data_IF_269956326320
#
_entry.id   IF_269956326320
#
_cell.length_a   1.000
_cell.length_b   1.000
_cell.length_c   1.000
_cell.angle_alpha   90.00
_cell.angle_beta   90.00
_cell.angle_gamma   90.00
#
_symmetry.space_group_name_H-M   'P 1'
#
loop_
_entity.id
_entity.type
_entity.pdbx_description
1 polymer ?
#
# COMPACT_ATOMS: atom_id res chain seq x y z
N UNK A 1 -6.82 -1.63 18.80
CA UNK A 1 -6.09 -1.45 17.47
C UNK A 1 -7.14 -0.94 16.00
N UNK A 2 -6.81 0.37 15.61
CA UNK A 2 -8.28 0.69 14.69
C UNK A 2 -7.68 0.20 13.68
N UNK A 3 -6.70 -0.29 12.67
CA UNK A 3 -6.64 -1.25 11.32
C UNK A 3 -5.64 -1.77 11.71
N UNK A 4 -5.63 -3.34 11.26
CA UNK A 4 -4.69 -4.38 10.57
C UNK A 4 -4.62 -4.21 9.24
N UNK A 5 -3.52 -4.20 8.61
CA UNK A 5 -3.67 -4.11 7.01
C UNK A 5 -2.76 -5.24 6.79
N UNK A 6 -3.25 -5.72 5.56
CA UNK A 6 -2.62 -6.91 5.08
C UNK A 6 -1.95 -6.04 3.28
N UNK A 7 -0.89 -5.96 3.06
CA UNK A 7 0.03 -5.75 2.41
C UNK A 7 0.24 -6.59 1.00
N UNK A 8 0.38 -6.53 -0.57
CA UNK A 8 0.53 -8.08 -1.30
C UNK A 8 2.07 -7.67 -1.39
N UNK A 9 2.93 -6.64 -1.53
CA UNK A 9 4.21 -6.44 -1.44
C UNK A 9 4.71 -5.40 -0.26
N UNK A 10 5.90 -5.22 -0.22
CA UNK A 10 7.05 -4.32 0.47
C UNK A 10 6.42 -3.21 0.12
N UNK A 11 6.68 -2.69 -1.02
CA UNK A 11 6.84 -1.41 -1.69
C UNK A 11 5.30 -0.97 -1.14
N UNK A 12 4.03 -1.07 -1.57
CA UNK A 12 3.01 -0.83 -0.98
C UNK A 12 2.60 -1.05 0.13
N UNK A 13 3.03 -1.54 0.98
CA UNK A 13 3.07 -1.39 2.66
C UNK A 13 4.02 -0.31 3.22
N UNK A 14 5.12 -0.05 2.53
CA UNK A 14 6.01 1.30 3.14
C UNK A 14 5.02 2.47 3.03
N UNK A 15 4.35 2.74 1.60
CA UNK A 15 3.75 4.02 1.15
C UNK A 15 2.05 3.84 1.68
N UNK A 16 1.61 2.78 1.93
CA UNK A 16 0.09 2.90 2.66
C UNK A 16 0.81 3.26 4.48
N UNK A 17 1.56 2.74 4.70
CA UNK A 17 2.05 3.31 6.20
C UNK A 17 2.73 4.65 6.39
N UNK A 18 3.36 5.39 5.18
CA UNK A 18 3.43 6.63 5.44
C UNK A 18 2.00 7.47 5.14
N UNK A 19 0.90 7.04 4.77
CA UNK A 19 -0.19 7.64 4.16
C UNK A 19 -0.82 7.22 5.37
N UNK A 20 -0.88 6.52 6.34
CA UNK A 20 -1.57 6.27 7.67
C UNK A 20 -0.81 7.42 8.61
N UNK A 21 0.18 7.24 8.53
CA UNK A 21 1.03 8.37 9.37
C UNK A 21 0.68 9.92 9.43
N UNK A 22 0.71 9.78 8.00
CA UNK A 22 0.10 11.42 7.38
C UNK A 22 -1.32 11.69 7.51
N UNK A 23 -2.22 10.53 7.75
CA UNK A 23 -3.72 10.60 8.48
C UNK A 23 -3.71 11.03 9.97
N UNK A 24 -2.79 10.74 10.52
CA UNK A 24 -3.11 11.04 12.12
C UNK A 24 -2.82 9.44 13.07
N UNK A 25 -2.85 8.03 12.23
CA UNK A 25 -2.21 7.23 12.85
C UNK A 25 -0.90 7.10 13.56
N UNK A 26 -0.83 6.47 14.51
CA UNK A 26 0.67 5.86 15.10
C UNK A 26 0.50 4.53 14.34
N UNK A 27 1.35 4.11 13.40
CA UNK A 27 1.50 2.77 12.69
C UNK A 27 3.35 2.39 12.55
N UNK A 28 2.87 1.00 13.11
CA UNK A 28 3.88 0.34 12.79
C UNK A 28 3.81 -1.12 11.13
N UNK A 29 4.81 -1.01 10.79
CA UNK A 29 4.95 -1.97 9.54
C UNK A 29 5.47 -3.13 10.04
N UNK A 30 5.68 -4.30 9.53
CA UNK A 30 5.76 -5.55 9.45
C UNK A 30 6.12 -5.93 8.08
N UNK A 31 7.83 -6.85 8.24
CA UNK A 31 7.90 -7.51 7.12
C UNK A 31 7.92 -8.98 7.54
N UNK A 32 6.63 -9.19 6.71
CA UNK A 32 6.06 -10.78 7.38
C UNK A 32 5.65 -10.76 8.73
N UNK A 33 5.35 -11.98 9.28
CA UNK A 33 5.01 -11.83 10.70
C UNK A 33 6.10 -12.90 10.93
N UNK A 34 6.05 -12.17 12.57
CA UNK A 34 7.47 -12.97 13.46
C UNK A 34 7.09 -14.47 13.36
N UNK A 35 8.60 -15.05 13.22
CA UNK A 35 8.47 -16.69 13.36
C UNK A 35 7.65 -17.24 14.63
N UNK A 36 7.53 -18.44 14.88
CA UNK A 36 6.71 -18.87 16.26
C UNK A 36 8.16 -18.79 17.15
N UNK A 37 7.89 -18.36 18.07
CA UNK A 37 8.67 -17.89 19.50
C UNK A 37 9.78 -16.96 19.31
N UNK A 38 9.87 -15.97 18.27
CA UNK A 38 10.67 -14.70 17.80
C UNK A 38 9.46 -13.51 18.41
N UNK A 39 9.84 -13.08 19.99
CA UNK A 39 9.27 -11.63 19.90
C UNK A 39 10.04 -10.57 19.05
N UNK A 40 10.02 -9.64 18.60
CA UNK A 40 10.37 -8.92 17.49
C UNK A 40 11.41 -8.19 17.99
N UNK A 41 12.56 -8.53 17.90
CA UNK A 41 14.02 -8.03 17.99
C UNK A 41 14.13 -6.13 18.87
N UNK A 42 13.92 -6.57 20.03
CA UNK A 42 13.36 -5.50 20.98
C UNK A 42 12.69 -5.41 22.08
N UNK A 43 11.82 -6.12 21.87
CA UNK A 43 10.87 -6.89 22.89
C UNK A 43 11.43 -7.66 24.12
N UNK A 44 12.15 -7.17 24.94
CA UNK A 44 12.81 -7.89 26.23
C UNK A 44 11.69 -8.93 26.63
N UNK A 45 11.98 -10.14 27.25
CA UNK A 45 11.12 -11.05 27.42
C UNK A 45 10.78 -10.83 28.92
N UNK A 46 10.60 -9.82 29.46
CA UNK A 46 10.54 -9.68 30.79
C UNK A 46 9.17 -8.40 31.10
N UNK A 47 7.91 -9.27 30.65
CA UNK A 47 6.65 -8.55 31.40
C UNK A 47 5.38 -9.06 30.46
N UNK A 48 4.42 -10.04 30.77
CA UNK A 48 3.18 -10.10 30.25
C UNK A 48 2.61 -8.93 30.49
N UNK A 49 2.94 -8.21 29.11
CA UNK A 49 2.33 -6.54 28.72
C UNK A 49 2.81 -5.53 28.06
N UNK A 50 2.64 -4.70 27.60
CA UNK A 50 2.77 -3.81 25.91
C UNK A 50 3.82 -4.24 25.90
N UNK A 51 4.20 -5.02 24.70
CA UNK A 51 5.73 -4.46 23.63
C UNK A 51 4.64 -3.99 22.75
N UNK A 52 6.26 -2.56 21.74
CA UNK A 52 5.87 -1.97 21.04
C UNK A 52 4.43 -1.87 20.18
N UNK A 53 3.97 -3.08 19.95
CA UNK A 53 2.53 -3.28 18.96
C UNK A 53 1.17 -2.62 19.87
N UNK A 54 1.44 -2.69 21.04
CA UNK A 54 0.18 -2.37 21.93
C UNK A 54 -0.17 -0.69 21.88
N UNK A 55 0.83 0.16 21.36
CA UNK A 55 0.57 1.70 21.11
C UNK A 55 0.18 2.13 19.76
N UNK A 56 -0.08 0.74 19.05
CA UNK A 56 -0.14 1.34 17.24
C UNK A 56 -1.62 1.33 17.30
N UNK A 57 -1.82 2.73 16.50
CA UNK A 57 -3.51 2.16 16.10
C UNK A 57 -3.77 1.64 14.77
N UNK A 58 -2.49 1.48 13.97
CA UNK A 58 -1.96 0.50 12.81
C UNK A 58 -1.29 -0.16 12.64
N UNK A 59 -1.44 -1.50 12.07
CA UNK A 59 -0.03 -2.39 11.73
C UNK A 59 -0.94 -2.32 10.59
N UNK A 60 0.66 -2.41 9.77
CA UNK A 60 0.77 -3.00 8.58
C UNK A 60 1.61 -4.01 8.22
N UNK A 61 1.00 -5.60 7.89
CA UNK A 61 2.26 -6.49 7.87
C UNK A 61 2.18 -6.67 6.08
N UNK A 62 3.57 -6.43 5.28
CA UNK A 62 4.00 -6.48 4.56
C UNK A 62 4.17 -8.05 4.16
N UNK A 63 3.86 -8.67 2.76
CA UNK A 63 3.97 -9.96 2.49
C UNK A 63 4.40 -9.75 1.26
N UNK A 64 4.80 -11.30 0.57
CA UNK A 64 5.32 -11.31 -0.59
C UNK A 64 4.44 -11.82 -1.67
N UNK A 65 3.33 -11.64 -1.94
CA UNK A 65 2.40 -12.46 -2.04
C UNK A 65 1.26 -12.16 -3.75
N UNK A 66 1.98 -10.92 -4.21
CA UNK A 66 1.20 -10.54 -5.60
C UNK A 66 0.97 -11.57 -6.48
N UNK A 67 2.34 -12.22 -6.64
CA UNK A 67 2.61 -12.92 -8.12
C UNK A 67 2.67 -14.76 -7.93
N UNK A 68 2.69 -14.98 -6.22
CA UNK A 68 2.36 -16.29 -6.23
C UNK A 68 1.76 -17.57 -6.52
N UNK A 69 1.46 -18.40 -5.93
CA UNK A 69 0.39 -19.10 -6.11
C UNK A 69 -0.99 -18.65 -4.84
N UNK A 70 -2.19 -18.46 -5.59
CA UNK A 70 -3.55 -18.30 -5.35
C UNK A 70 -3.11 -18.75 -3.74
N UNK A 71 -3.36 -20.10 -3.01
CA UNK A 71 -3.66 -20.66 -2.66
C UNK A 71 -2.54 -19.97 -1.24
N UNK A 72 -1.63 -19.78 -1.76
CA UNK A 72 -0.02 -19.55 -0.98
C UNK A 72 -0.49 -18.20 -0.42
N UNK A 73 -0.92 -17.25 -1.07
CA UNK A 73 -1.30 -15.86 -0.72
C UNK A 73 -2.51 -15.72 -0.09
N UNK A 74 -2.97 -17.24 0.30
CA UNK A 74 -4.44 -16.63 0.95
C UNK A 74 -4.48 -17.63 1.84
N UNK A 75 -3.41 -18.48 2.28
CA UNK A 75 -2.57 -18.64 3.30
C UNK A 75 -1.84 -18.23 4.26
N UNK A 76 -1.06 -17.25 3.55
CA UNK A 76 -0.50 -15.89 4.12
C UNK A 76 -1.05 -14.97 4.56
N UNK A 77 -2.15 -14.20 3.83
CA UNK A 77 -3.16 -13.44 4.24
C UNK A 77 -4.05 -13.89 5.56
N UNK A 78 -4.68 -14.98 5.77
CA UNK A 78 -5.01 -15.17 6.16
C UNK A 78 -4.22 -16.35 7.56
N UNK A 79 -3.42 -15.98 7.97
CA UNK A 79 -2.09 -15.72 8.60
C UNK A 79 -2.17 -14.83 8.83
N UNK A 80 -1.60 -13.49 8.76
CA UNK A 80 -1.90 -12.39 8.76
C UNK A 80 -2.88 -11.47 9.51
N UNK A 81 -4.09 -12.09 9.08
CA UNK A 81 -4.88 -12.02 9.36
C UNK A 81 -5.41 -12.07 10.63
N UNK A 82 -5.12 -13.22 11.09
CA UNK A 82 -5.46 -13.84 12.52
C UNK A 82 -4.48 -13.60 13.57
N UNK A 83 -3.25 -13.30 13.27
CA UNK A 83 -2.38 -12.42 14.04
C UNK A 83 -2.71 -10.71 13.98
N UNK A 84 -3.16 -10.05 13.09
CA UNK A 84 -3.75 -8.90 13.51
C UNK A 84 -5.10 -8.96 14.44
N UNK A 85 -5.94 -10.00 14.46
CA UNK A 85 -6.95 -10.13 15.10
C UNK A 85 -7.00 -10.36 16.65
N UNK A 86 -5.63 -11.49 17.00
CA UNK A 86 -5.33 -11.48 18.40
C UNK A 86 -5.01 -10.70 19.03
N UNK A 87 -4.51 -9.46 18.36
CA UNK A 87 -4.10 -8.01 18.66
C UNK A 87 -5.08 -7.14 18.87
N UNK A 88 -6.05 -7.45 18.54
CA UNK A 88 -7.34 -6.43 18.60
C UNK A 88 -7.82 -5.35 17.93
N UNK A 89 -7.23 -5.73 16.12
CA UNK A 89 -7.34 -5.46 15.00
C UNK A 89 -8.83 -5.15 15.25
N UNK A 90 -10.07 -4.25 15.04
CA UNK A 90 -11.23 -3.92 14.89
C UNK A 90 -11.60 -4.09 13.29
N UNK A 91 -10.77 -3.81 12.46
CA UNK A 91 -10.93 -3.63 11.02
C UNK A 91 -9.61 -4.10 10.34
N UNK A 92 -10.08 -4.30 9.14
CA UNK A 92 -9.34 -4.97 8.17
C UNK A 92 -9.05 -4.36 6.80
N UNK A 93 -8.02 -3.94 6.23
CA UNK A 93 -7.22 -3.23 5.24
C UNK A 93 -6.36 -4.40 4.31
N UNK A 94 -7.06 -4.88 3.30
CA UNK A 94 -5.76 -5.45 2.25
C UNK A 94 -5.66 -4.92 0.78
N UNK A 95 -3.91 -4.29 1.05
CA UNK A 95 -3.47 -3.56 0.23
C UNK A 95 -3.04 -4.24 -0.92
N UNK A 96 -3.27 -3.91 -1.70
CA UNK A 96 -2.77 -4.29 -3.45
C UNK A 96 -2.08 -2.99 -3.92
N UNK A 97 -1.52 -2.88 -5.00
CA UNK A 97 -1.18 -2.08 -6.30
C UNK A 97 -1.83 -1.26 -6.64
N UNK A 98 -1.65 -0.29 -6.74
CA UNK A 98 -2.38 1.07 -7.41
C UNK A 98 -3.00 0.79 -9.10
N UNK A 99 -2.66 -0.19 -9.79
CA UNK A 99 -2.46 -0.32 -10.85
C UNK A 99 -3.15 -1.71 -11.51
N UNK A 100 -3.69 -2.46 -9.94
CA UNK A 100 -4.01 -3.79 -10.20
C UNK A 100 -3.98 -4.66 -10.68
N UNK A 101 -2.49 -4.38 -10.40
CA UNK A 101 -1.55 -5.85 -10.41
C UNK A 101 -1.83 -7.59 -10.24
N UNK A 102 -2.64 -8.05 -11.22
CA UNK A 102 -3.00 -9.40 -11.00
C UNK A 102 -3.11 -10.27 -12.42
N UNK A 103 -3.70 -11.47 -12.48
CA UNK A 103 -3.77 -12.25 -13.43
C UNK A 103 -5.20 -13.04 -13.46
N UNK A 104 -6.02 -13.33 -14.31
CA UNK A 104 -7.42 -14.04 -14.21
C UNK A 104 -7.44 -15.29 -13.13
N UNK A 105 -6.11 -15.56 -12.51
CA UNK A 105 -5.85 -16.20 -11.58
C UNK A 105 -5.70 -15.88 -9.94
N UNK A 106 -5.38 -14.41 -9.87
CA UNK A 106 -5.84 -13.73 -9.05
C UNK A 106 -4.26 -12.95 -8.60
N UNK A 107 -3.82 -12.55 -7.98
CA UNK A 107 -4.14 -12.88 -5.93
C UNK A 107 -5.62 -12.03 -5.46
N UNK A 108 -6.01 -10.54 -6.37
CA UNK A 108 -6.88 -9.76 -5.63
C UNK A 108 -7.99 -10.48 -5.59
N UNK A 109 -8.48 -10.72 -6.10
CA UNK A 109 -9.82 -12.01 -5.70
C UNK A 109 -10.09 -12.76 -5.03
N UNK A 110 -8.87 -14.06 -5.02
CA UNK A 110 -8.77 -15.13 -4.15
C UNK A 110 -8.57 -14.49 -2.66
N UNK A 111 -7.56 -13.43 -2.21
CA UNK A 111 -7.25 -12.90 -0.67
C UNK A 111 -8.46 -12.31 -0.66
N UNK A 112 -8.71 -11.63 -1.41
CA UNK A 112 -10.23 -10.80 -0.86
C UNK A 112 -11.67 -11.62 -0.09
N UNK A 113 -12.21 -12.85 -1.12
CA UNK A 113 -12.54 -13.49 -0.67
C UNK A 113 -12.28 -14.16 0.83
N UNK A 114 -10.88 -14.91 0.83
CA UNK A 114 -11.04 -15.05 1.92
C UNK A 114 -10.81 -14.37 2.99
N UNK A 115 -10.35 -13.44 3.11
CA UNK A 115 -10.44 -12.13 4.14
C UNK A 115 -11.84 -11.95 4.55
N UNK A 116 -12.39 -12.01 3.14
CA UNK A 116 -14.13 -11.36 3.72
C UNK A 116 -14.42 -12.69 4.49
N UNK A 117 -14.21 -14.13 4.28
CA UNK A 117 -15.06 -14.75 4.77
C UNK A 117 -14.67 -15.23 6.29
N UNK A 118 -13.43 -14.62 6.77
CA UNK A 118 -12.51 -14.92 7.82
C UNK A 118 -12.81 -13.94 8.70
N UNK A 119 -13.66 -12.78 8.27
CA UNK A 119 -14.79 -11.57 9.16
C UNK A 119 -15.69 -12.31 8.98
N UNK A 120 -16.15 -12.75 8.53
CA UNK A 120 -17.83 -13.26 8.47
C UNK A 120 -18.88 -11.86 7.73
N UNK A 121 -18.07 -11.62 7.00
CA UNK A 121 -18.60 -10.34 6.13
C UNK A 121 -19.40 -10.85 4.82
N UNK A 122 -20.15 -9.92 4.41
CA UNK A 122 -20.58 -10.22 2.86
C UNK A 122 -20.36 -9.27 1.83
N UNK A 123 -20.26 -8.22 2.41
CA UNK A 123 -19.23 -7.26 1.60
C UNK A 123 -18.11 -6.47 1.67
N UNK A 124 -17.64 -6.27 1.16
CA UNK A 124 -16.37 -5.10 0.55
C UNK A 124 -16.00 -4.16 -0.75
N UNK A 125 -15.00 -3.19 -0.34
CA UNK A 125 -14.99 -2.36 -1.65
C UNK A 125 -13.42 -2.49 -2.11
N UNK A 126 -13.45 -1.97 -3.48
CA UNK A 126 -12.08 -2.13 -3.82
C UNK A 126 -11.93 -1.24 -4.47
N UNK A 127 -10.76 -0.31 -3.99
CA UNK A 127 -10.76 1.48 -4.49
C UNK A 127 -9.26 1.49 -5.10
N UNK A 128 -8.90 0.73 -6.16
CA UNK A 128 -7.03 1.19 -6.47
C UNK A 128 -6.42 2.56 -6.57
N UNK A 129 -7.34 3.48 -6.60
CA UNK A 129 -7.28 4.88 -7.12
C UNK A 129 -6.54 6.09 -6.10
N UNK A 130 -5.30 6.09 -6.59
CA UNK A 130 -4.33 7.08 -6.03
C UNK A 130 -4.41 8.10 -6.53
N UNK A 131 -4.85 9.23 -6.54
CA UNK A 131 -5.12 10.87 -7.53
C UNK A 131 -3.77 11.37 -7.46
N UNK A 132 -3.11 11.15 -6.33
CA UNK A 132 -1.47 12.16 -6.09
C UNK A 132 -0.21 11.23 -6.86
N UNK A 133 -0.74 9.99 -7.15
CA UNK A 133 0.41 9.19 -8.12
C UNK A 133 -0.19 9.22 -9.50
N UNK A 134 -1.32 10.09 -10.06
CA UNK A 134 -2.07 10.07 -11.31
C UNK A 134 -2.73 8.38 -11.67
N UNK A 135 -3.11 7.65 -10.28
CA UNK A 135 -4.69 6.34 -10.89
C UNK A 135 -5.61 6.89 -10.57
N UNK A 136 -6.70 7.39 -11.26
CA UNK A 136 -8.17 7.50 -11.39
C UNK A 136 -9.24 6.47 -11.41
N UNK A 137 -10.31 6.06 -10.97
CA UNK A 137 -11.17 5.11 -11.82
C UNK A 137 -12.39 6.07 -11.81
N UNK A 138 -12.95 5.53 -12.75
CA UNK A 138 -14.11 6.35 -13.33
C UNK A 138 -15.02 5.21 -14.36
N UNK A 139 -16.11 5.04 -13.95
CA UNK A 139 -16.95 4.18 -14.23
C UNK A 139 -16.33 2.78 -14.35
N UNK A 140 -15.44 2.43 -13.31
CA UNK A 140 -15.23 1.37 -13.34
C UNK A 140 -13.80 1.25 -13.76
N UNK A 141 -13.32 1.94 -14.54
CA UNK A 141 -12.64 2.09 -15.75
C UNK A 141 -11.03 2.54 -14.63
N UNK A 142 -10.22 1.90 -14.78
CA UNK A 142 -8.54 2.27 -14.28
C UNK A 142 -8.18 3.29 -15.83
N UNK A 143 -7.48 4.22 -14.98
CA UNK A 143 -6.51 4.94 -15.53
C UNK A 143 -5.33 5.30 -14.85
N UNK A 144 -3.98 5.33 -15.71
CA UNK A 144 -2.60 5.67 -15.32
C UNK A 144 -2.45 7.14 -15.88
N UNK A 145 -2.11 8.43 -15.07
CA UNK A 145 -2.05 9.29 -15.91
C UNK A 145 -3.90 10.01 -16.59
N UNK A 146 -3.43 9.95 -18.16
CA UNK A 146 -4.07 10.33 -18.87
C UNK A 146 -4.86 9.31 -20.12
N UNK A 147 -4.36 8.30 -20.12
CA UNK A 147 -4.68 7.28 -20.43
C UNK A 147 -5.05 5.97 -19.85
N UNK A 148 -6.12 5.30 -20.59
CA UNK A 148 -6.17 3.73 -19.79
C UNK A 148 -5.21 2.69 -19.71
N UNK A 149 -5.20 2.02 -18.43
CA UNK A 149 -4.39 1.46 -17.63
C UNK A 149 -4.25 0.31 -19.27
N UNK A 150 -4.93 -0.28 -19.62
CA UNK A 150 -4.41 -0.97 -21.09
C UNK A 150 -3.75 -0.03 -21.91
N UNK A 151 -3.94 0.93 -22.20
CA UNK A 151 -2.48 1.79 -23.21
C UNK A 151 -1.62 2.51 -22.24
N UNK A 152 -1.34 1.82 -20.77
CA UNK A 152 -0.50 2.84 -20.00
C UNK A 152 0.93 1.31 -20.62
N UNK A 153 2.09 1.76 -19.51
CA UNK A 153 3.10 0.37 -20.06
C UNK A 153 2.49 -0.71 -18.78
N UNK A 154 1.74 -0.55 -18.25
CA UNK A 154 0.91 -1.97 -17.38
C UNK A 154 0.38 -2.84 -18.47
N UNK A 155 0.34 -2.91 -19.69
CA UNK A 155 -0.06 -3.29 -21.09
C UNK A 155 0.56 -4.40 -21.15
N UNK A 156 2.12 -4.43 -21.13
CA UNK A 156 3.31 -5.16 -21.21
C UNK A 156 4.10 -5.56 -19.89
N UNK A 157 3.56 -5.55 -19.07
CA UNK A 157 3.87 -5.89 -17.59
C UNK A 157 4.58 -6.92 -17.54
N UNK A 158 6.03 -7.50 -17.15
CA UNK A 158 6.17 -8.83 -17.63
C UNK A 158 5.45 -9.93 -16.61
N UNK A 159 5.19 -9.21 -15.43
CA UNK A 159 4.86 -10.56 -14.55
C UNK A 159 2.81 -10.50 -14.32
N UNK A 160 2.50 -9.69 -14.72
CA UNK A 160 0.98 -9.03 -14.48
C UNK A 160 0.59 -8.10 -15.73
N UNK A 161 0.64 -8.68 -16.88
CA UNK A 161 0.66 -7.51 -18.08
C UNK A 161 -1.12 -7.19 -18.10
N UNK A 162 -1.62 -6.07 -18.04
CA UNK A 162 -2.95 -5.45 -17.95
C UNK A 162 -3.40 -4.65 -18.49
N UNK A 163 -4.39 -5.64 -19.60
CA UNK A 163 -4.77 -5.48 -20.89
C UNK A 163 -6.29 -5.03 -20.85
N UNK A 164 -6.63 -4.64 -19.95
CA UNK A 164 -8.25 -4.90 -19.68
C UNK A 164 -8.32 -3.46 -18.85
N UNK A 165 -8.82 -2.17 -18.50
CA UNK A 165 -8.69 -1.44 -17.84
C UNK A 165 -10.28 -1.74 -16.94
N UNK A 166 -11.35 -2.39 -17.14
CA UNK A 166 -12.45 -2.29 -16.94
C UNK A 166 -11.84 -3.46 -15.01
N UNK A 167 -12.32 -2.65 -13.78
CA UNK A 167 -12.16 -3.56 -12.79
C UNK A 167 -13.09 -4.04 -12.52
N UNK A 168 -14.26 -3.83 -12.94
CA UNK A 168 -15.23 -5.18 -12.58
C UNK A 168 -14.86 -5.97 -13.11
N UNK A 169 -14.80 -6.06 -14.18
CA UNK A 169 -14.64 -7.46 -15.25
C UNK A 169 -13.32 -8.20 -14.78
N UNK A 170 -12.25 -7.39 -14.53
CA UNK A 170 -10.75 -7.90 -14.20
C UNK A 170 -10.78 -8.59 -12.97
N UNK A 171 -11.46 -7.72 -11.97
CA UNK A 171 -11.67 -8.77 -10.33
C UNK A 171 -12.87 -9.71 -10.96
N UNK A 172 -14.47 -10.10 -11.85
CA UNK A 172 -15.04 -10.89 -12.06
C UNK A 172 -14.25 -12.19 -12.60
N UNK A 173 -13.15 -12.12 -13.14
CA UNK A 173 -12.54 -13.21 -13.47
C UNK A 173 -11.69 -14.22 -12.23
N UNK A 174 -11.91 -13.07 -11.05
CA UNK A 174 -10.45 -13.46 -10.66
C UNK A 174 -11.39 -14.31 -9.27
N UNK A 175 -12.53 -13.92 -9.20
CA UNK A 175 -13.46 -14.57 -8.09
C UNK A 175 -14.72 -15.20 -8.63
N UNK A 176 -15.37 -15.86 -7.93
CA UNK A 176 -17.00 -16.47 -7.80
C UNK A 176 -17.80 -15.37 -7.38
N UNK A 177 -17.83 -14.53 -6.60
CA UNK A 177 -18.84 -13.78 -6.51
C UNK A 177 -19.02 -12.56 -7.12
N UNK A 178 -20.47 -11.97 -7.09
CA UNK A 178 -20.79 -11.20 -7.57
C UNK A 178 -20.02 -9.93 -7.58
N UNK A 179 -19.42 -8.47 -8.52
CA UNK A 179 -18.78 -7.75 -8.99
C UNK A 179 -19.94 -6.66 -9.06
N UNK A 180 -19.57 -5.47 -7.92
CA UNK A 180 -20.58 -4.16 -8.79
C UNK A 180 -19.65 -3.31 -8.80
N UNK A 181 -20.24 -1.97 -8.86
CA UNK A 181 -20.04 -0.70 -8.63
C UNK A 181 -20.32 0.28 -8.14
N UNK A 182 -19.91 1.24 -7.49
CA UNK A 182 -19.84 2.27 -7.19
C UNK A 182 -19.73 3.36 -7.96
N UNK A 183 -20.51 4.06 -8.13
CA UNK A 183 -19.97 5.14 -9.78
C UNK A 183 -19.79 6.87 -8.91
N UNK A 184 -18.72 7.29 -9.66
CA UNK A 184 -18.08 8.77 -9.49
C UNK A 184 -19.52 9.32 -8.68
N UNK A 185 -20.63 9.25 -9.67
CA UNK A 185 -22.34 10.62 -9.47
C UNK A 185 -22.32 10.32 -7.78
N UNK A 186 -22.43 8.85 -7.55
CA UNK A 186 -22.75 8.10 -6.06
C UNK A 186 -21.35 9.25 -4.93
N UNK A 187 -20.60 9.00 -5.17
CA UNK A 187 -19.69 9.39 -4.27
C UNK A 187 -19.50 10.92 -4.34
N UNK A 188 -19.62 11.52 -5.61
CA UNK A 188 -19.33 13.16 -5.50
C UNK A 188 -21.06 13.59 -4.87
N UNK A 189 -22.01 12.55 -4.53
CA UNK A 189 -23.23 13.32 -3.48
C UNK A 189 -23.17 12.97 -2.47
N UNK A 190 -21.81 12.29 -1.52
CA UNK A 190 -21.26 11.96 -0.47
C UNK A 190 -21.67 11.04 0.15
N UNK A 191 -20.93 11.38 1.35
CA UNK A 191 -20.63 9.85 2.65
C UNK A 191 -22.07 8.92 2.74
N UNK A 192 -23.40 9.45 2.43
CA UNK A 192 -24.79 8.44 3.23
C UNK A 192 -25.45 8.20 1.66
N UNK A 193 -25.16 8.88 0.96
CA UNK A 193 -25.17 8.38 -0.70
C UNK A 193 -23.94 7.18 -0.81
N UNK A 194 -22.91 7.27 -0.99
CA UNK A 194 -22.30 6.08 -0.82
C UNK A 194 -22.33 5.07 0.11
N UNK A 195 -23.11 4.95 1.38
CA UNK A 195 -23.61 4.16 1.86
C UNK A 195 -25.18 3.46 1.70
N UNK A 196 -25.79 4.66 0.88
CA UNK A 196 -27.36 3.57 0.89
C UNK A 196 -27.02 2.94 -0.72
N UNK A 197 -25.81 3.75 -1.59
CA UNK A 197 -25.40 2.58 -2.77
C UNK A 197 -25.15 1.15 -2.18
N UNK A 198 -23.87 0.89 -1.28
CA UNK A 198 -23.40 -0.14 -0.10
C UNK A 198 -24.86 -0.91 -0.46
N UNK A 199 -25.53 -0.68 0.98
CA UNK A 199 -26.96 -1.06 1.25
C UNK A 199 -27.61 -1.69 -0.40
N UNK A 200 -27.97 -1.18 -1.31
CA UNK A 200 -28.34 -1.82 -2.60
C UNK A 200 -27.62 -2.50 -3.11
N UNK A 201 -26.50 -2.65 -3.20
CA UNK A 201 -25.85 -4.04 -3.42
C UNK A 201 -25.65 -5.30 -2.63
N UNK A 202 -25.66 -4.92 -1.49
CA UNK A 202 -25.93 -5.89 -0.48
C UNK A 202 -27.15 -6.44 -0.61
N UNK A 203 -27.92 -5.62 -0.92
CA UNK A 203 -29.31 -6.21 -0.68
C UNK A 203 -29.74 -7.12 -2.09
N UNK A 204 -28.53 -6.99 -3.51
CA UNK A 204 -28.70 -7.38 -4.72
C UNK A 204 -27.96 -8.57 -4.75
N UNK A 205 -27.16 -9.17 -3.59
CA UNK A 205 -26.05 -10.19 -3.19
C UNK A 205 -25.06 -9.92 -3.86
N UNK A 206 -24.17 -8.79 -4.07
CA UNK A 206 -23.16 -8.05 -4.61
C UNK A 206 -21.86 -8.49 -3.07
N UNK A 207 -20.98 -9.07 -3.47
CA UNK A 207 -19.99 -9.13 -2.39
C UNK A 207 -18.79 -7.84 -2.64
N UNK A 208 -18.71 -7.71 -3.86
CA UNK A 208 -17.13 -7.24 -4.25
C UNK A 208 -17.93 -5.70 -4.95
N UNK A 209 -17.42 -4.39 -4.08
CA UNK A 209 -18.11 -3.77 -4.79
C UNK A 209 -16.62 -2.46 -5.52
N UNK A 210 -16.42 -2.42 -6.84
CA UNK A 210 -15.01 -1.67 -7.38
C UNK A 210 -15.75 0.23 -7.23
N UNK A 211 -15.36 1.15 -6.38
CA UNK A 211 -15.82 2.09 -6.09
C UNK A 211 -14.32 3.71 -7.00
N UNK A 212 -15.63 4.19 -7.69
CA UNK A 212 -14.63 5.39 -8.70
C UNK A 212 -14.54 5.97 -7.49
N UNK A 213 -12.92 7.10 -7.94
CA UNK A 213 -12.13 7.96 -7.15
C UNK A 213 -11.77 8.91 -8.11
N UNK A 214 -11.60 9.86 -8.65
CA UNK A 214 -10.28 10.89 -9.31
C UNK A 214 -10.25 11.81 -8.46
N UNK A 215 -10.57 12.04 -7.52
CA UNK A 215 -9.72 12.86 -6.23
C UNK A 215 -9.58 12.41 -5.13
N UNK A 216 -8.66 13.15 -4.04
CA UNK A 216 -8.59 13.09 -2.72
C UNK A 216 -9.40 12.97 -2.18
N UNK A 217 -10.42 13.59 -2.31
CA UNK A 217 -11.67 14.88 -2.27
C UNK A 217 -12.65 13.34 -2.01
N UNK A 218 -12.75 12.41 -3.21
CA UNK A 218 -13.37 11.47 -3.55
C UNK A 218 -12.95 10.46 -2.30
N UNK A 219 -11.60 9.97 -2.48
CA UNK A 219 -11.16 9.05 -1.30
C UNK A 219 -11.33 9.40 -0.05
N UNK A 220 -11.54 10.37 0.45
CA UNK A 220 -12.20 11.14 1.56
C UNK A 220 -13.21 10.87 2.21
N UNK A 221 -14.04 11.03 1.12
CA UNK A 221 -15.77 10.50 0.94
C UNK A 221 -15.96 9.29 0.98
N UNK A 222 -15.24 8.00 0.67
CA UNK A 222 -14.89 7.01 0.53
C UNK A 222 -14.77 6.09 1.79
N UNK A 223 -13.29 6.92 2.04
CA UNK A 223 -13.02 6.37 3.46
C UNK A 223 -13.98 6.44 4.73
N UNK A 224 -14.99 7.55 4.75
CA UNK A 224 -15.65 7.75 5.96
C UNK A 224 -16.93 6.99 5.47
N UNK A 225 -17.59 6.42 4.14
CA UNK A 225 -18.41 5.39 4.27
C UNK A 225 -17.86 3.99 4.39
N UNK A 226 -16.80 3.66 4.39
CA UNK A 226 -16.28 2.27 4.24
C UNK A 226 -15.87 2.08 5.98
N UNK A 227 -15.64 2.94 7.20
CA UNK A 227 -15.45 3.31 8.48
C UNK A 227 -15.99 1.64 8.75
N UNK A 228 -17.49 1.21 8.80
CA UNK A 228 -18.24 0.24 9.50
C UNK A 228 -18.13 -0.57 8.55
N UNK A 229 -17.22 -1.04 7.33
CA UNK A 229 -16.54 -2.14 7.40
C UNK A 229 -15.58 -3.08 7.96
N UNK A 230 -16.10 -4.44 8.28
CA UNK A 230 -15.38 -5.25 8.59
C UNK A 230 -13.50 -5.48 8.09
N UNK A 231 -13.72 -5.27 6.47
CA UNK A 231 -12.93 -5.34 5.74
C UNK A 231 -12.65 -4.09 4.58
N UNK A 232 -12.09 -3.44 4.40
CA UNK A 232 -11.70 -2.86 2.79
C UNK A 232 -10.70 -2.96 2.06
N UNK A 233 -10.87 -2.38 0.67
CA UNK A 233 -9.81 -2.90 0.05
C UNK A 233 -9.27 -1.98 -1.27
N UNK A 234 -7.96 -1.93 -1.10
CA UNK A 234 -6.97 -0.84 -2.06
C UNK A 234 -6.22 -0.86 -2.00
N UNK A 235 -5.83 0.46 -2.83
CA UNK A 235 -4.49 1.06 -3.00
C UNK A 235 -4.27 2.02 -1.58
N UNK A 236 -2.79 2.75 -1.40
CA UNK A 236 -2.78 3.38 -0.66
C UNK A 236 -3.99 4.80 -0.17
N UNK A 237 -4.28 5.10 -1.60
CA UNK A 237 -5.62 6.29 -1.35
C UNK A 237 -6.50 6.44 -0.44
N UNK A 238 -7.20 5.41 -0.43
CA UNK A 238 -8.31 4.95 0.37
C UNK A 238 -7.83 4.16 1.35
N UNK A 239 -6.89 3.80 1.79
CA UNK A 239 -6.38 3.28 3.36
C UNK A 239 -6.13 4.70 3.83
N UNK A 240 -5.59 5.80 3.70
CA UNK A 240 -5.79 7.32 3.56
C UNK A 240 -6.66 7.86 4.08
N UNK A 241 -8.22 7.44 3.12
CA UNK A 241 -8.98 7.77 3.48
C UNK A 241 -9.96 7.53 4.54
N UNK A 242 -9.38 6.06 4.52
CA UNK A 242 -10.27 5.08 5.75
C UNK A 242 -9.33 5.83 7.01
N UNK A 243 -8.20 5.82 7.43
CA UNK A 243 -7.32 6.45 8.40
C UNK A 243 -7.66 7.93 9.25
N UNK A 244 -7.95 8.61 7.96
CA UNK A 244 -8.44 9.95 8.43
C UNK A 244 -9.90 9.86 9.10
N UNK A 245 -10.63 9.04 8.42
CA UNK A 245 -12.20 9.24 9.10
C UNK A 245 -12.08 8.17 10.64
N UNK A 246 -11.03 7.12 10.46
CA UNK A 246 -10.75 6.71 12.17
C UNK A 246 -9.93 7.68 13.01
N UNK A 247 -8.94 8.81 12.42
CA UNK A 247 -8.33 9.01 13.31
C UNK A 247 -8.93 9.95 14.78
N UNK A 248 -8.35 9.69 15.77
CA UNK A 248 -9.30 10.50 17.07
C UNK A 248 -8.70 12.55 17.08
N UNK A 249 -9.98 12.84 16.75
CA UNK A 249 -10.11 14.35 16.44
C UNK A 249 -9.23 14.96 15.91
N UNK A 250 -9.90 15.32 14.58
CA UNK A 250 -9.96 15.68 13.11
C UNK A 250 -8.64 17.16 13.27
N UNK A 251 -7.61 16.70 13.13
CA UNK A 251 -6.34 17.68 12.12
C UNK A 251 -5.62 17.05 12.03
N UNK A 252 -4.65 16.71 11.27
CA UNK A 252 -3.01 16.02 10.96
C UNK A 252 -2.45 16.79 11.94
N UNK A 253 -1.78 16.19 13.22
CA UNK A 253 -0.82 17.45 13.62
C UNK A 253 0.60 17.75 12.65
N UNK A 254 0.53 19.20 12.50
CA UNK A 254 1.17 20.04 12.37
C UNK A 254 2.65 19.07 12.50
N UNK A 255 3.80 18.75 11.75
CA UNK A 255 4.75 18.38 12.56
C UNK A 255 6.02 19.56 13.12
N UNK A 256 5.70 18.98 14.34
CA UNK A 256 7.19 19.64 15.29
C UNK A 256 7.74 18.96 14.65
N UNK A 257 8.43 19.90 13.89
CA UNK A 257 9.86 19.33 13.41
C UNK A 257 10.89 18.08 14.10
N UNK A 258 11.04 17.08 13.58
CA UNK A 258 11.51 15.75 14.30
C UNK A 258 12.96 16.86 14.73
N UNK A 259 13.90 16.43 16.01
CA UNK A 259 14.84 16.44 16.35
C UNK A 259 15.81 15.45 15.83
N UNK A 260 16.54 16.13 14.78
CA UNK A 260 18.00 14.99 14.18
C UNK A 260 18.73 14.26 14.95
N UNK A 261 17.88 13.76 16.22
CA UNK A 261 18.58 12.65 17.02
C UNK A 261 19.08 11.06 16.18
N UNK A 262 19.75 11.18 15.17
CA UNK A 262 20.06 9.96 14.98
C UNK A 262 20.66 9.19 16.02
N UNK A 263 19.98 8.43 16.74
CA UNK A 263 21.00 7.81 17.75
C UNK A 263 21.60 6.37 16.45
N UNK A 264 22.86 6.85 16.17
CA UNK A 264 23.84 5.80 15.50
C UNK A 264 24.01 4.81 16.41
N UNK A 265 23.27 3.33 15.80
CA UNK A 265 23.23 2.25 16.07
C UNK A 265 24.73 1.66 15.86
N UNK A 266 25.05 1.28 16.73
CA UNK A 266 26.83 0.80 16.75
C UNK A 266 26.34 -1.03 17.00
N UNK A 267 26.98 -1.52 16.35
CA UNK A 267 26.93 -2.86 16.45
C UNK A 267 28.18 -3.39 17.72
N UNK A 268 28.01 -3.69 18.76
CA UNK A 268 28.87 -4.19 19.95
C UNK A 268 29.26 -5.62 19.11
N UNK A 269 30.79 -5.16 18.22
CA UNK A 269 31.55 -6.29 17.96
C UNK A 269 32.59 -6.49 18.78
N UNK A 270 32.24 -7.38 20.02
CA UNK A 270 33.51 -8.37 20.80
C UNK A 270 33.89 -8.56 19.77
N UNK A 271 35.28 -8.10 19.29
CA UNK A 271 36.25 -8.84 19.24
C UNK A 271 36.76 -10.15 20.19
N UNK A 272 36.62 -11.14 20.01
CA UNK A 272 37.19 -12.09 20.70
C UNK A 272 38.68 -11.89 20.10
N UNK A 273 40.16 -12.10 20.94
CA UNK A 273 41.08 -11.90 20.61
C UNK A 273 41.49 -13.17 20.16
N UNK A 274 41.79 -13.80 18.72
CA UNK A 274 42.49 -14.68 18.44
C UNK A 274 44.27 -14.67 18.13
N UNK A 275 44.31 -14.83 18.62
CA UNK A 275 46.11 -15.21 18.59
C UNK A 275 46.68 -16.15 18.11
N UNK A 276 46.97 -14.98 16.61
CA UNK A 276 48.03 -15.79 15.51
C UNK A 276 49.46 -15.73 16.23
N UNK A 277 49.83 -17.01 15.89
CA UNK A 277 51.76 -16.97 16.32
C UNK A 277 51.75 -17.23 15.14
N UNK A 278 53.07 -15.85 14.82
CA UNK A 278 54.06 -15.83 13.68
C UNK A 278 54.98 -16.60 13.66
N UNK A 279 55.47 -17.07 12.30
CA UNK A 279 56.89 -16.76 11.40
C UNK A 279 56.98 -16.42 10.53
N UNK A 280 58.19 -16.02 10.91
CA UNK A 280 58.75 -14.50 10.07
C UNK A 280 59.06 -15.25 8.46
N UNK A 281 59.33 -13.88 7.75
CA UNK A 281 60.57 -14.30 5.91
C UNK A 281 59.72 -13.28 5.20
N UNK A 282 60.67 -12.31 5.32
CA UNK A 282 61.40 -11.88 4.33
C UNK A 282 60.58 -10.72 3.10
N UNK A 283 60.54 -9.74 2.96
CA UNK A 283 61.38 -8.55 1.78
C UNK A 283 60.06 -7.61 0.86
N UNK A 284 59.77 -6.69 1.44
CA UNK A 284 60.39 -5.61 0.26
C UNK A 284 59.34 -5.70 -1.09
N UNK A 285 58.32 -4.76 -1.13
CA UNK A 285 58.70 -3.52 -2.18
C UNK A 285 57.51 -2.23 -2.22
N UNK A 286 58.00 -1.15 -1.75
CA UNK A 286 57.12 0.36 -2.81
C UNK A 286 56.02 0.62 -3.05
N UNK A 287 55.78 1.84 -1.82
CA UNK A 287 54.49 2.51 -2.01
C UNK A 287 54.64 3.63 -3.10
N UNK A 288 53.98 3.97 -4.23
CA UNK A 288 53.45 5.09 -4.86
C UNK A 288 52.23 5.56 -4.55
N UNK A 289 51.76 7.00 -4.27
CA UNK A 289 50.84 7.41 -4.30
C UNK A 289 50.70 8.14 -5.32
N UNK A 290 49.23 8.30 -6.15
CA UNK A 290 48.80 9.21 -6.99
C UNK A 290 47.46 9.58 -7.15
N UNK A 291 47.93 11.20 -6.92
CA UNK A 291 47.38 12.75 -6.71
C UNK A 291 46.74 12.50 -8.48
N UNK A 292 45.54 13.06 -8.58
CA UNK A 292 44.98 14.09 -9.59
C UNK A 292 43.70 13.97 -9.41
N UNK A 293 43.36 15.54 -9.44
CA UNK A 293 41.59 15.87 -9.27
C UNK A 293 41.55 16.54 -10.47
N UNK A 294 40.05 16.67 -10.89
CA UNK A 294 39.93 17.38 -11.88
C UNK A 294 37.88 17.74 -11.39
N UNK A 295 37.82 19.00 -11.64
CA UNK A 295 36.49 19.55 -10.95
C UNK A 295 35.62 19.62 -12.67
N UNK A 296 34.20 19.60 -11.81
CA UNK A 296 33.17 19.57 -13.03
C UNK A 296 32.86 20.49 -13.72
N UNK A 297 32.58 20.46 -14.82
CA UNK A 297 31.84 21.82 -15.95
C UNK A 297 30.44 22.15 -15.96
N UNK A 298 30.24 22.78 -15.71
CA UNK A 298 28.63 23.80 -16.13
C UNK A 298 28.59 23.43 -17.14
N UNK A 299 26.85 23.70 -17.93
CA UNK A 299 26.18 24.23 -17.74
C UNK A 299 24.82 24.27 -19.05
N UNK A 300 23.94 23.58 -19.07
CA UNK A 300 23.04 23.85 -19.69
C UNK A 300 21.82 24.23 -19.28
N UNK A 301 21.37 25.34 -19.06
CA UNK A 301 19.65 25.77 -19.37
C UNK A 301 19.72 26.35 -20.62
N UNK A 302 18.13 26.08 -21.21
CA UNK A 302 17.08 26.41 -22.31
C UNK A 302 15.93 25.84 -22.50
N UNK A 303 14.81 26.95 -21.79
CA UNK A 303 13.56 27.01 -22.33
C UNK A 303 13.17 28.53 -22.27
N UNK A 304 11.82 28.74 -22.61
CA UNK A 304 11.57 28.41 -24.37
C UNK A 304 11.01 29.79 -25.28
N UNK A 305 10.38 29.95 -25.47
CA UNK A 305 9.95 30.75 -26.92
C UNK A 305 8.78 30.59 -27.05
N UNK A 306 7.18 31.30 -27.22
CA UNK A 306 6.00 31.34 -27.34
C UNK A 306 6.08 32.32 -28.03
N UNK A 307 4.81 32.12 -29.58
CA UNK A 307 4.44 32.85 -30.05
C UNK A 307 4.01 32.50 -31.50
N UNK A 308 2.64 31.93 -31.19
CA UNK A 308 1.58 32.00 -32.28
C UNK A 308 1.22 32.34 -33.90
N UNK A 309 0.06 32.04 -34.16
CA UNK A 309 -0.37 32.50 -35.78
C UNK A 309 -1.33 31.23 -36.34
N UNK A 310 -2.36 31.48 -36.40
CA UNK A 310 -3.81 31.97 -37.15
C UNK A 310 -3.91 30.32 -37.91
N UNK A 311 -5.24 30.17 -37.68
CA UNK A 311 -6.25 28.96 -38.31
C UNK A 311 -6.52 29.69 -39.97
N UNK A 312 -7.13 28.19 -40.08
CA UNK A 312 -8.27 28.11 -41.56
C UNK A 312 -8.22 26.84 -42.15
N UNK A 313 -9.18 26.11 -42.88
CA UNK A 313 -9.38 25.40 -43.52
C UNK A 313 -9.73 24.49 -43.12
N UNK A 314 -11.59 24.10 -43.40
CA UNK A 314 -12.64 23.45 -43.47
C UNK A 314 -12.75 23.40 -44.95
N UNK A 315 -13.14 22.07 -45.51
CA UNK A 315 -13.51 22.05 -46.85
C UNK A 315 -13.65 20.41 -46.71
#
# INVERSE_FOLDING_TARGET
MLLGCIADDVTGATDLADTLVRAGLRTTLLLGLPGPGASPAGASPAGAGSGAHAEADAVVVALKSRTIPAADAVAQALDAQRWLRARGAERLYFKYCSTFDSTDRGNIGPVADALLDAVGGSFTVFCPAFPAVGRTVYAGHLFVGDVLLSASSMRDHPLTPMTDPDLVRVLGRQTPRAVGLVHLRDVLAGEEQVRRRFAVLQHARVAHAVVDATSDEDLRVVGRAAVDLCLATGGSGLGGGLARALAPGGTPAAWASVPRTIRRWRPAVRARNSTVAGIPGSTSTRRTPLVSSVSPKSSCRGEPEYHTGAAAGIR
#
